data_IF_252635170784
#
_entry.id   IF_252635170784
#
_cell.length_a   1.000
_cell.length_b   1.000
_cell.length_c   1.000
_cell.angle_alpha   90.00
_cell.angle_beta   90.00
_cell.angle_gamma   90.00
#
_symmetry.space_group_name_H-M   'P 1'
#
loop_
_entity.id
_entity.type
_entity.pdbx_description
1 polymer ?
#
# COMPACT_ATOMS: atom_id res chain seq x y z
N UNK A 1 22.87 17.60 61.28
CA UNK A 1 22.85 16.29 61.32
C UNK A 1 21.45 15.88 60.77
N UNK A 2 21.21 15.05 59.65
CA UNK A 2 21.71 14.53 58.22
C UNK A 2 21.20 14.73 57.38
N UNK A 3 21.89 15.08 55.97
CA UNK A 3 21.67 15.44 54.32
C UNK A 3 20.65 14.44 54.38
N UNK A 4 20.35 14.71 52.59
CA UNK A 4 19.43 14.65 51.91
C UNK A 4 19.81 13.04 50.65
N UNK A 5 19.37 12.95 49.24
CA UNK A 5 17.96 12.23 48.88
C UNK A 5 18.13 10.91 48.71
N UNK A 6 17.21 9.92 48.28
CA UNK A 6 17.06 9.86 46.61
C UNK A 6 15.89 8.81 46.24
N UNK A 7 15.40 9.14 44.86
CA UNK A 7 13.97 8.76 44.33
C UNK A 7 13.98 7.06 44.20
N UNK A 8 12.93 6.25 43.46
CA UNK A 8 12.70 4.94 42.93
C UNK A 8 11.48 5.39 41.97
N UNK A 9 11.45 5.98 40.73
CA UNK A 9 10.67 5.95 39.74
C UNK A 9 10.56 4.36 38.84
N UNK A 10 9.49 3.73 39.47
CA UNK A 10 9.25 2.50 38.74
C UNK A 10 8.93 2.53 36.90
N UNK A 11 10.19 2.39 36.34
CA UNK A 11 10.62 2.03 34.81
C UNK A 11 9.56 0.36 34.52
N UNK A 12 8.74 0.86 34.13
CA UNK A 12 8.57 -0.66 33.28
C UNK A 12 9.23 -1.11 32.34
N UNK A 13 9.98 -1.79 32.21
CA UNK A 13 10.99 -2.60 31.30
C UNK A 13 10.24 -3.42 30.18
N UNK A 14 9.67 -3.30 29.09
CA UNK A 14 9.58 -4.16 28.29
C UNK A 14 10.62 -4.79 28.28
N UNK A 15 10.61 -6.31 28.34
CA UNK A 15 11.94 -7.41 27.54
C UNK A 15 10.79 -7.55 26.54
N UNK A 16 11.68 -7.42 25.46
CA UNK A 16 11.52 -8.13 23.75
C UNK A 16 12.76 -9.48 23.87
N UNK A 17 11.94 -10.59 24.29
CA UNK A 17 12.60 -11.73 23.85
C UNK A 17 12.69 -12.02 22.33
N UNK A 18 13.86 -11.79 21.83
CA UNK A 18 14.97 -12.03 20.65
C UNK A 18 14.94 -13.56 20.91
N UNK A 19 14.12 -13.98 19.52
CA UNK A 19 14.36 -15.72 19.18
C UNK A 19 15.43 -15.59 18.79
N UNK A 20 17.02 -16.58 20.01
CA UNK A 20 17.88 -17.32 19.00
C UNK A 20 17.93 -18.45 18.41
N UNK A 21 18.22 -18.43 17.39
CA UNK A 21 17.74 -20.23 16.29
C UNK A 21 19.31 -20.64 16.10
N UNK A 22 19.75 -21.85 17.80
CA UNK A 22 20.72 -22.34 17.77
C UNK A 22 21.01 -23.47 16.52
N UNK A 23 21.68 -23.02 15.46
CA UNK A 23 22.50 -24.39 14.85
C UNK A 23 22.98 -25.33 15.54
N UNK A 24 22.93 -26.84 15.75
CA UNK A 24 23.40 -27.35 15.91
C UNK A 24 23.73 -28.26 14.99
N UNK A 25 25.42 -28.65 14.59
CA UNK A 25 26.08 -29.15 13.51
C UNK A 25 26.23 -30.71 14.31
N UNK A 26 25.64 -32.09 13.73
CA UNK A 26 25.94 -33.12 13.95
C UNK A 26 26.75 -33.72 12.86
N UNK A 27 27.96 -34.19 13.30
CA UNK A 27 29.24 -34.60 12.34
C UNK A 27 29.25 -36.17 12.58
N UNK A 28 28.81 -37.21 11.19
CA UNK A 28 29.86 -38.73 11.53
C UNK A 28 28.79 -39.51 11.02
N UNK A 29 28.92 -40.06 10.12
CA UNK A 29 29.91 -41.16 9.19
C UNK A 29 29.25 -42.51 10.03
N UNK A 30 29.08 -43.61 9.17
CA UNK A 30 29.24 -43.98 8.25
C UNK A 30 28.91 -45.60 8.28
N UNK A 31 28.28 -46.14 6.45
CA UNK A 31 28.17 -47.39 6.05
C UNK A 31 27.73 -47.60 4.89
N UNK A 32 27.85 -48.24 3.95
CA UNK A 32 28.00 -48.43 2.74
C UNK A 32 27.81 -49.74 2.43
N UNK A 33 26.93 -50.24 1.33
CA UNK A 33 27.19 -51.39 0.79
C UNK A 33 25.87 -51.41 -0.77
N UNK A 34 27.00 -51.61 -1.59
CA UNK A 34 27.16 -51.78 -2.65
C UNK A 34 25.60 -52.78 -3.82
N UNK A 35 24.84 -52.87 -4.54
CA UNK A 35 25.03 -53.66 -5.80
C UNK A 35 23.55 -53.07 -6.73
N UNK A 36 23.94 -52.82 -7.89
CA UNK A 36 23.56 -53.59 -9.19
C UNK A 36 21.91 -53.13 -9.56
N UNK A 37 21.89 -52.09 -10.68
CA UNK A 37 21.21 -52.77 -11.77
C UNK A 37 19.71 -52.89 -11.94
N UNK A 38 18.93 -52.33 -12.82
CA UNK A 38 17.74 -52.50 -13.96
C UNK A 38 18.12 -50.99 -14.66
N UNK A 39 18.22 -51.06 -15.89
CA UNK A 39 17.39 -50.14 -16.64
C UNK A 39 16.74 -50.36 -17.64
N UNK A 40 14.89 -49.67 -17.63
CA UNK A 40 14.06 -49.83 -18.58
C UNK A 40 13.08 -48.33 -18.70
N UNK A 41 13.46 -48.67 -19.63
CA UNK A 41 12.44 -47.13 -20.54
C UNK A 41 11.56 -47.30 -21.16
N UNK A 42 10.67 -46.39 -21.52
CA UNK A 42 9.35 -46.36 -22.11
C UNK A 42 7.77 -46.50 -20.96
N UNK A 43 7.13 -46.07 -20.83
CA UNK A 43 6.06 -45.00 -21.94
C UNK A 43 5.56 -43.63 -20.48
N UNK A 44 4.70 -43.12 -21.45
CA UNK A 44 3.83 -41.93 -21.02
C UNK A 44 2.59 -42.04 -19.98
N UNK A 45 2.20 -41.65 -19.08
CA UNK A 45 1.22 -41.45 -18.67
C UNK A 45 1.03 -39.92 -18.28
N UNK A 46 -0.06 -39.11 -19.16
CA UNK A 46 -0.27 -37.64 -18.74
C UNK A 46 -0.67 -37.53 -17.24
N UNK A 47 -0.11 -36.92 -16.48
CA UNK A 47 -0.50 -36.32 -14.87
C UNK A 47 -1.36 -34.97 -15.24
N UNK A 48 -2.32 -34.32 -14.99
CA UNK A 48 -2.61 -33.20 -15.09
C UNK A 48 -2.01 -32.62 -14.16
N UNK A 49 -1.98 -30.82 -14.35
CA UNK A 49 -1.51 -30.17 -13.60
C UNK A 49 -2.17 -30.02 -12.35
N UNK A 50 -1.49 -30.79 -10.84
CA UNK A 50 -2.12 -30.04 -9.94
C UNK A 50 -2.40 -28.46 -9.88
N UNK A 51 -3.65 -28.09 -10.01
CA UNK A 51 -4.11 -26.16 -9.39
C UNK A 51 -3.42 -26.12 -8.50
N UNK A 52 -2.41 -25.71 -8.18
CA UNK A 52 -2.23 -25.13 -6.46
C UNK A 52 -2.88 -23.74 -6.93
N UNK A 53 -3.57 -24.14 -6.19
CA UNK A 53 -4.21 -23.06 -5.21
C UNK A 53 -3.43 -22.04 -4.59
N UNK A 54 -2.99 -21.58 -4.90
CA UNK A 54 -2.42 -20.01 -4.49
C UNK A 54 -3.09 -19.29 -3.74
N UNK A 55 -2.97 -19.66 -2.41
CA UNK A 55 -3.81 -18.59 -1.66
C UNK A 55 -3.82 -17.02 -1.95
N UNK A 56 -4.61 -16.04 -2.16
CA UNK A 56 -4.87 -15.17 -2.41
C UNK A 56 -4.54 -14.07 -1.41
N UNK A 57 -3.15 -14.33 -1.84
CA UNK A 57 -2.46 -12.74 -0.77
C UNK A 57 -3.34 -11.29 -0.70
N UNK A 58 -3.42 -10.59 -0.34
CA UNK A 58 -4.65 -9.56 0.48
C UNK A 58 -4.96 -8.55 -0.57
N UNK A 59 -5.54 -8.65 -1.08
CA UNK A 59 -6.20 -7.47 -2.08
C UNK A 59 -6.53 -6.12 -0.86
N UNK A 60 -5.89 -4.93 -1.10
CA UNK A 60 -6.12 -3.45 -0.28
C UNK A 60 -6.96 -3.64 -0.50
N UNK A 61 -7.92 -3.47 0.60
CA UNK A 61 -8.57 -2.97 0.27
C UNK A 61 -9.36 -1.04 -0.39
N UNK A 62 -10.68 -1.29 -0.63
CA UNK A 62 -11.18 0.21 -1.25
C UNK A 62 -11.00 1.46 -0.64
N UNK A 63 -10.32 2.75 -0.92
CA UNK A 63 -10.68 3.98 -0.30
C UNK A 63 -11.60 4.27 -0.17
N UNK A 64 -12.33 4.87 1.00
CA UNK A 64 -13.50 5.65 1.64
C UNK A 64 -12.98 7.11 1.84
N UNK A 65 -14.51 7.78 1.66
CA UNK A 65 -14.31 9.65 1.62
C UNK A 65 -13.83 9.84 3.22
N UNK A 66 -13.45 9.02 3.84
CA UNK A 66 -13.09 9.54 5.16
C UNK A 66 -11.53 10.17 4.74
N UNK A 67 -11.13 11.00 5.49
CA UNK A 67 -9.84 11.66 6.46
C UNK A 67 -9.61 12.01 7.37
N UNK A 68 -7.78 11.23 7.74
CA UNK A 68 -7.58 11.91 8.95
C UNK A 68 -6.93 13.20 9.13
N UNK A 69 -6.66 14.03 9.88
CA UNK A 69 -5.69 15.30 10.01
C UNK A 69 -4.72 14.88 10.80
N UNK A 70 -3.54 14.25 11.01
CA UNK A 70 -2.65 13.70 12.04
C UNK A 70 -1.76 15.25 12.24
N UNK A 71 -1.59 15.57 13.97
CA UNK A 71 -0.84 16.78 13.82
C UNK A 71 -0.24 16.63 14.59
N UNK A 72 1.26 16.78 14.86
CA UNK A 72 2.42 16.52 16.19
C UNK A 72 3.33 17.90 15.98
N UNK A 73 3.31 18.00 17.46
CA UNK A 73 4.40 19.55 16.94
C UNK A 73 4.67 20.75 16.17
N UNK A 74 3.71 20.82 15.28
CA UNK A 74 3.72 21.31 14.01
C UNK A 74 3.77 20.73 12.82
N UNK A 75 3.85 19.70 13.06
CA UNK A 75 4.06 18.81 11.59
C UNK A 75 2.84 18.02 11.28
N UNK A 76 2.13 18.05 10.20
CA UNK A 76 0.69 17.79 9.53
C UNK A 76 0.75 16.71 8.79
N UNK A 77 0.15 15.41 9.02
CA UNK A 77 0.20 14.72 7.81
C UNK A 77 -1.28 14.50 7.72
N UNK A 78 -1.81 14.58 6.29
CA UNK A 78 -3.42 13.96 6.13
C UNK A 78 -3.34 12.38 5.43
N UNK A 79 -3.95 11.65 6.20
CA UNK A 79 -4.46 10.18 5.52
C UNK A 79 -5.71 10.28 5.21
N UNK A 80 -5.96 9.48 3.69
CA UNK A 80 -6.74 8.78 2.98
C UNK A 80 -7.46 7.34 4.04
N UNK A 81 -8.37 7.23 4.62
CA UNK A 81 -8.47 6.11 5.16
C UNK A 81 -9.27 4.90 4.32
N UNK A 82 -9.02 3.69 4.82
CA UNK A 82 -9.42 2.59 3.73
C UNK A 82 -11.21 2.44 4.41
N UNK A 83 -11.78 1.67 3.16
CA UNK A 83 -13.09 0.85 3.51
C UNK A 83 -13.33 -0.42 4.20
N UNK A 84 -12.47 -0.21 5.20
CA UNK A 84 -12.18 -1.53 6.84
C UNK A 84 -12.91 -0.92 7.95
N UNK A 85 -13.70 -2.34 8.72
CA UNK A 85 -13.76 -2.18 9.81
C UNK A 85 -13.15 -1.21 10.91
N UNK A 86 -11.93 -1.52 10.52
CA UNK A 86 -10.88 -0.90 11.40
C UNK A 86 -11.15 0.51 11.27
N UNK A 87 -10.75 0.92 9.94
CA UNK A 87 -10.24 2.49 9.95
C UNK A 87 -11.53 3.31 10.13
N UNK A 88 -13.00 2.58 9.27
CA UNK A 88 -14.19 3.04 10.33
C UNK A 88 -14.32 3.46 11.75
N UNK A 89 -14.01 2.36 12.35
CA UNK A 89 -13.56 2.61 14.25
C UNK A 89 -12.85 3.21 14.69
N UNK A 90 -11.86 3.83 13.88
CA UNK A 90 -11.05 4.55 14.12
C UNK A 90 -10.98 6.04 14.34
N UNK A 91 -11.93 6.20 13.17
CA UNK A 91 -12.39 7.34 12.52
C UNK A 91 -13.87 7.48 13.81
N UNK A 92 -14.62 6.77 14.20
CA UNK A 92 -15.57 6.89 15.44
C UNK A 92 -14.91 7.49 16.18
N UNK A 93 -13.74 6.75 17.00
CA UNK A 93 -12.76 7.50 17.97
C UNK A 93 -12.45 8.89 17.91
N UNK A 94 -12.48 9.35 16.51
CA UNK A 94 -12.31 10.46 16.70
C UNK A 94 -13.08 11.97 17.61
N UNK A 95 -12.29 12.89 18.00
CA UNK A 95 -11.04 13.71 18.01
C UNK A 95 -9.86 12.90 19.36
N UNK A 96 -8.89 12.85 18.80
CA UNK A 96 -8.31 11.64 20.06
C UNK A 96 -6.59 12.94 20.23
N UNK A 97 -6.19 12.85 21.44
CA UNK A 97 -5.35 13.56 21.83
C UNK A 97 -4.34 12.26 22.37
N UNK A 98 -2.89 11.89 22.08
CA UNK A 98 -2.51 10.64 22.30
C UNK A 98 -0.82 10.52 22.45
N UNK A 99 0.19 9.67 23.20
CA UNK A 99 1.31 9.84 23.31
C UNK A 99 2.24 9.09 22.04
N UNK A 100 2.94 9.55 21.63
CA UNK A 100 3.46 9.09 20.28
C UNK A 100 4.67 8.16 20.90
N UNK A 101 5.27 6.93 20.51
CA UNK A 101 6.32 6.29 20.71
C UNK A 101 6.70 5.72 19.59
N UNK A 102 8.44 6.04 19.29
CA UNK A 102 9.35 5.65 18.36
C UNK A 102 9.49 4.41 17.93
N UNK A 103 9.57 3.67 16.77
CA UNK A 103 9.90 2.05 17.28
C UNK A 103 10.81 2.07 16.05
N UNK A 104 12.25 1.66 16.10
CA UNK A 104 13.25 1.36 14.74
C UNK A 104 13.57 2.72 14.24
N UNK A 105 13.66 4.20 14.65
CA UNK A 105 13.64 4.52 13.71
C UNK A 105 12.84 4.67 12.13
N UNK A 106 11.48 4.02 12.32
CA UNK A 106 10.97 3.60 10.78
C UNK A 106 9.41 4.37 11.02
N UNK A 107 8.83 3.96 12.65
CA UNK A 107 7.32 4.33 13.23
C UNK A 107 7.29 5.24 13.99
N UNK A 108 6.12 5.90 14.01
CA UNK A 108 5.56 6.63 14.98
C UNK A 108 4.27 5.50 15.23
N UNK A 109 3.99 5.14 16.65
CA UNK A 109 2.85 4.49 17.15
C UNK A 109 2.12 5.01 18.16
N UNK A 110 0.80 4.65 18.43
CA UNK A 110 -0.26 5.17 19.35
C UNK A 110 -1.28 4.29 19.61
N UNK A 111 -1.71 4.49 20.61
CA UNK A 111 -3.08 3.58 21.23
C UNK A 111 -4.39 4.37 21.00
N UNK A 112 -4.99 3.06 20.14
CA UNK A 112 -6.41 4.09 20.23
C UNK A 112 -7.40 3.60 21.59
N UNK A 113 -7.82 4.90 22.53
CA UNK A 113 -8.87 4.03 23.68
C UNK A 113 -9.42 2.78 23.43
N UNK A 114 -10.29 2.44 22.36
CA UNK A 114 -10.05 1.24 22.32
C UNK A 114 -9.51 0.53 20.72
N UNK A 115 -9.61 -0.99 21.60
CA UNK A 115 -8.98 -1.69 20.12
C UNK A 115 -10.51 -2.03 18.65
N UNK A 116 -9.33 -2.10 18.14
CA UNK A 116 -10.14 -2.42 16.28
C UNK A 116 -10.34 -3.55 16.32
N UNK A 117 -11.65 -3.71 15.59
CA UNK A 117 -11.82 -4.76 14.91
C UNK A 117 -11.25 -5.16 13.51
N UNK A 118 -10.15 -6.18 13.42
CA UNK A 118 -10.06 -6.68 11.63
C UNK A 118 -10.20 -8.21 11.31
N UNK A 119 -9.89 -8.48 10.18
CA UNK A 119 -10.40 -9.44 9.18
C UNK A 119 -8.71 -10.44 9.13
N UNK A 120 -8.78 -11.40 8.81
CA UNK A 120 -7.73 -12.19 8.23
C UNK A 120 -6.98 -11.87 7.26
N UNK A 121 -8.65 -11.59 6.20
CA UNK A 121 -8.23 -11.36 5.27
C UNK A 121 -7.84 -10.33 4.57
N UNK A 122 -7.29 -9.08 5.40
CA UNK A 122 -6.77 -8.03 5.03
C UNK A 122 -5.67 -7.72 5.82
N UNK A 123 -5.40 -8.44 6.74
CA UNK A 123 -3.73 -8.84 6.81
C UNK A 123 -2.79 -8.57 5.78
N UNK A 124 -1.58 -8.11 6.40
CA UNK A 124 -0.65 -7.75 5.04
C UNK A 124 0.75 -7.47 5.97
N UNK A 125 1.85 -8.11 5.25
CA UNK A 125 3.00 -7.63 6.43
C UNK A 125 4.31 -6.56 6.08
N UNK A 126 4.01 -6.40 4.52
CA UNK A 126 5.36 -5.44 3.96
C UNK A 126 4.90 -3.88 3.91
N UNK A 127 5.30 -3.56 4.93
CA UNK A 127 4.52 -2.09 5.08
C UNK A 127 5.15 -1.22 4.59
N UNK A 128 5.03 -0.06 3.76
CA UNK A 128 5.67 1.08 3.09
C UNK A 128 5.52 2.28 3.65
N UNK A 129 6.37 2.89 3.44
CA UNK A 129 6.69 4.82 3.51
C UNK A 129 5.01 5.61 3.32
N UNK A 130 4.64 6.16 4.51
CA UNK A 130 2.95 6.89 4.13
C UNK A 130 1.87 6.18 4.46
N UNK A 131 2.00 4.53 5.10
CA UNK A 131 0.71 3.97 5.16
C UNK A 131 0.62 4.35 6.78
N UNK A 132 -0.53 3.78 7.23
CA UNK A 132 -1.43 4.20 8.59
C UNK A 132 -1.72 2.59 8.87
N UNK A 133 -1.31 2.25 10.19
CA UNK A 133 -1.60 0.70 9.78
C UNK A 133 -2.14 0.27 11.67
N UNK A 134 -2.95 -0.94 11.47
CA UNK A 134 -3.10 -0.92 12.83
C UNK A 134 -2.70 -2.75 13.09
N UNK A 135 -1.50 -3.17 14.31
CA UNK A 135 -0.91 -4.13 14.55
C UNK A 135 -2.00 -4.85 15.34
N UNK A 136 -2.56 -5.50 15.19
CA UNK A 136 -3.67 -6.48 15.97
C UNK A 136 -3.47 -6.87 17.30
N UNK A 137 -1.81 -7.91 17.41
CA UNK A 137 -1.53 -8.28 18.73
C UNK A 137 -1.11 -7.24 19.94
N UNK A 138 -1.01 -6.01 19.25
CA UNK A 138 -0.68 -5.10 20.57
C UNK A 138 -1.69 -4.26 20.81
N UNK A 139 -2.25 -4.03 19.32
CA UNK A 139 -3.59 -2.92 19.47
C UNK A 139 -2.90 -1.80 18.96
N UNK A 140 -1.47 -1.38 18.90
CA UNK A 140 -1.33 0.20 17.84
C UNK A 140 -1.73 0.16 16.67
N UNK A 141 -1.68 1.59 16.28
CA UNK A 141 -1.77 1.99 15.23
C UNK A 141 -0.46 2.50 14.94
N UNK A 142 -0.10 2.64 13.59
CA UNK A 142 1.11 3.28 13.30
C UNK A 142 1.04 4.03 12.21
N UNK A 143 2.35 4.94 12.17
CA UNK A 143 2.30 6.06 10.35
C UNK A 143 3.68 5.18 10.49
N UNK A 144 4.17 5.37 9.28
CA UNK A 144 5.07 4.71 8.82
C UNK A 144 6.09 5.89 8.28
N UNK A 145 7.11 5.96 8.69
CA UNK A 145 8.24 7.34 7.97
C UNK A 145 9.47 6.88 6.93
N UNK A 146 9.41 5.48 6.98
CA UNK A 146 10.71 4.33 6.30
C UNK A 146 9.57 3.09 5.92
N UNK A 147 10.34 2.44 5.07
CA UNK A 147 9.58 1.36 4.78
C UNK A 147 9.93 -0.06 5.99
N UNK A 148 9.01 -1.10 6.47
CA UNK A 148 9.01 -1.37 7.64
C UNK A 148 7.99 -2.78 7.47
N UNK A 149 8.94 -3.89 7.51
CA UNK A 149 8.41 -5.30 7.26
C UNK A 149 8.07 -5.61 8.91
N UNK A 150 6.76 -5.34 9.20
CA UNK A 150 5.98 -5.63 10.76
C UNK A 150 5.57 -7.41 11.00
N UNK A 151 5.77 -8.07 10.20
CA UNK A 151 5.72 -9.38 10.40
C UNK A 151 4.15 -9.39 10.27
N UNK A 152 3.64 -10.84 10.22
CA UNK A 152 2.06 -11.27 9.32
C UNK A 152 1.17 -11.08 10.62
N UNK A 153 0.37 -9.93 10.80
CA UNK A 153 -0.50 -9.43 11.48
C UNK A 153 -0.75 -7.25 11.57
N UNK A 154 -0.42 -6.80 10.54
CA UNK A 154 -0.81 -5.26 9.83
C UNK A 154 -2.05 -5.79 9.20
N UNK A 155 -2.88 -4.76 9.87
CA UNK A 155 -3.86 -4.02 9.12
C UNK A 155 -4.14 -2.53 8.18
N UNK A 156 -4.87 -2.72 7.31
CA UNK A 156 -4.04 -0.90 6.21
C UNK A 156 -5.24 -0.27 7.22
N UNK A 157 -5.33 0.96 7.84
CA UNK A 157 -6.17 1.91 8.20
C UNK A 157 -6.04 3.07 6.58
N UNK A 158 -5.15 3.30 6.48
CA UNK A 158 -5.04 4.57 5.61
C UNK A 158 -3.80 4.58 4.76
N UNK A 159 -3.59 5.65 4.05
CA UNK A 159 -2.61 6.24 3.16
C UNK A 159 -2.51 7.69 3.21
N UNK A 160 -1.11 8.51 3.39
CA UNK A 160 -0.72 9.36 3.47
C UNK A 160 -1.19 9.87 1.99
N UNK A 161 -1.80 11.58 2.04
CA UNK A 161 -1.75 12.29 1.04
C UNK A 161 -1.55 13.59 0.96
N UNK A 162 -1.06 13.83 1.97
CA UNK A 162 0.02 14.95 2.31
C UNK A 162 0.64 15.21 3.80
N UNK A 163 2.02 15.54 3.30
CA UNK A 163 2.72 15.65 4.70
C UNK A 163 3.67 14.45 4.87
N UNK A 164 4.10 13.39 4.15
CA UNK A 164 4.67 12.55 4.34
C UNK A 164 6.00 12.85 5.22
N UNK A 165 6.59 13.55 4.57
CA UNK A 165 8.08 13.94 4.91
C UNK A 165 7.98 14.38 6.42
N UNK A 166 6.52 15.12 6.92
CA UNK A 166 6.60 15.68 8.18
C UNK A 166 6.23 14.27 9.33
N UNK A 167 6.06 13.16 8.96
CA UNK A 167 6.00 12.26 9.77
C UNK A 167 7.14 11.72 10.59
N UNK A 168 8.64 11.51 10.06
CA UNK A 168 9.67 11.71 10.51
C UNK A 168 10.18 12.79 11.58
N UNK A 169 9.57 13.70 11.75
CA UNK A 169 9.91 15.02 12.63
C UNK A 169 8.83 15.49 13.48
N UNK A 170 7.62 13.93 13.53
CA UNK A 170 6.47 14.35 14.50
C UNK A 170 7.26 13.82 16.28
N UNK A 171 6.67 13.91 17.43
CA UNK A 171 7.28 13.40 18.48
C UNK A 171 6.34 14.17 19.47
N UNK A 172 6.56 13.45 20.46
CA UNK A 172 5.60 13.61 21.81
C UNK A 172 4.20 13.62 21.77
N UNK A 173 3.03 14.29 21.65
CA UNK A 173 2.04 13.73 21.80
C UNK A 173 1.50 14.25 20.30
N UNK A 174 0.12 13.34 20.06
CA UNK A 174 0.07 13.47 18.49
C UNK A 174 -1.74 13.95 18.60
N UNK A 175 -2.34 14.99 17.91
CA UNK A 175 -3.59 15.24 17.81
C UNK A 175 -4.10 14.70 16.17
N UNK A 176 -5.42 13.84 17.00
CA UNK A 176 -6.16 12.88 15.71
C UNK A 176 -7.47 13.85 15.26
N UNK A 177 -7.47 14.31 14.22
CA UNK A 177 -8.85 15.17 14.19
C UNK A 177 -9.28 14.25 12.77
N UNK A 178 -10.84 14.21 12.72
CA UNK A 178 -11.72 14.16 11.62
C UNK A 178 -10.82 15.27 10.30
N UNK A 179 -10.93 14.57 9.30
CA UNK A 179 -10.43 15.89 8.35
C UNK A 179 -11.87 16.14 7.19
N UNK A 180 -12.80 16.84 8.35
CA UNK A 180 -14.68 16.95 7.44
C UNK A 180 -13.69 18.16 7.06
N UNK A 181 -12.85 18.15 5.63
CA UNK A 181 -13.04 19.47 4.21
C UNK A 181 -14.46 20.09 4.41
N UNK A 182 -14.21 21.54 5.20
CA UNK A 182 -14.84 22.20 4.60
C UNK A 182 -14.32 22.50 3.05
N UNK A 183 -14.85 23.94 2.15
CA UNK A 183 -14.57 23.65 1.41
C UNK A 183 -13.24 25.11 1.50
N UNK A 184 -12.14 24.66 1.57
CA UNK A 184 -11.43 25.59 1.60
C UNK A 184 -10.17 24.61 1.43
N UNK A 185 -9.21 23.72 0.07
CA UNK A 185 -9.64 25.29 -1.38
C UNK A 185 -9.98 24.18 -2.47
N UNK A 186 -10.61 24.66 -3.53
CA UNK A 186 -10.87 24.04 -4.88
C UNK A 186 -9.06 23.81 -5.40
N UNK A 187 -8.47 22.70 -4.95
CA UNK A 187 -7.39 22.95 -5.68
C UNK A 187 -7.91 21.42 -6.85
N UNK A 188 -7.46 22.07 -8.39
CA UNK A 188 -7.82 21.79 -9.45
C UNK A 188 -8.16 20.72 -9.15
N UNK A 189 -9.76 19.93 -9.86
CA UNK A 189 -9.60 18.10 -9.85
C UNK A 189 -8.77 17.81 -11.01
N UNK A 190 -7.38 17.31 -10.99
CA UNK A 190 -6.50 16.89 -11.49
C UNK A 190 -7.11 15.61 -12.89
N UNK A 191 -7.72 16.23 -14.11
CA UNK A 191 -8.29 15.64 -14.71
C UNK A 191 -7.37 15.28 -16.07
N UNK A 192 -7.33 13.94 -17.06
CA UNK A 192 -6.26 14.04 -18.27
C UNK A 192 -7.49 13.21 -19.20
N UNK A 193 -7.24 13.65 -20.16
CA UNK A 193 -7.80 13.25 -21.57
C UNK A 193 -7.25 12.45 -22.10
N UNK A 194 -7.79 11.01 -22.62
CA UNK A 194 -6.83 10.44 -23.35
C UNK A 194 -7.28 10.34 -24.85
N UNK A 195 -6.72 10.73 -25.99
CA UNK A 195 -7.53 11.00 -27.48
C UNK A 195 -7.06 9.37 -27.92
N UNK A 196 -7.93 8.84 -28.99
CA UNK A 196 -7.65 7.60 -29.47
C UNK A 196 -8.94 7.23 -30.66
N UNK A 197 -8.64 6.96 -31.43
CA UNK A 197 -9.29 6.81 -33.04
C UNK A 197 -10.78 7.81 -33.16
N UNK A 198 -10.49 9.35 -32.78
CA UNK A 198 -11.21 10.36 -32.54
C UNK A 198 -12.78 10.18 -31.55
N UNK A 199 -12.06 9.34 -30.22
CA UNK A 199 -12.69 8.82 -29.15
C UNK A 199 -12.11 9.54 -28.04
N UNK A 200 -12.93 9.93 -26.73
CA UNK A 200 -11.95 10.68 -25.33
C UNK A 200 -12.63 9.96 -24.98
N UNK A 201 -11.25 9.29 -24.11
CA UNK A 201 -12.02 9.19 -22.46
C UNK A 201 -10.87 10.00 -21.39
N UNK A 202 -11.91 10.03 -20.51
CA UNK A 202 -11.51 10.92 -19.14
C UNK A 202 -11.25 10.21 -17.88
N UNK A 203 -10.17 10.35 -17.35
CA UNK A 203 -9.97 10.16 -16.05
C UNK A 203 -9.51 11.17 -14.83
N UNK A 204 -9.95 10.99 -13.71
CA UNK A 204 -10.02 11.76 -12.48
C UNK A 204 -8.69 11.23 -11.72
N UNK A 205 -7.62 11.62 -11.79
CA UNK A 205 -6.16 11.55 -11.18
C UNK A 205 -6.31 11.79 -9.44
N UNK A 206 -5.95 11.03 -8.70
CA UNK A 206 -5.86 10.85 -7.19
C UNK A 206 -4.39 11.51 -6.78
N UNK A 207 -3.92 11.96 -5.69
CA UNK A 207 -3.06 12.91 -5.26
C UNK A 207 -2.21 12.27 -4.63
N UNK A 208 -2.07 11.06 -5.38
CA UNK A 208 -0.60 9.96 -4.98
C UNK A 208 0.66 10.85 -5.80
N UNK A 209 2.18 10.41 -5.24
CA UNK A 209 3.16 10.61 -5.89
C UNK A 209 3.04 10.73 -7.89
N UNK A 210 2.65 9.65 -8.39
CA UNK A 210 3.11 8.65 -9.30
C UNK A 210 1.52 9.74 -10.27
N UNK A 211 0.69 9.66 -9.32
CA UNK A 211 -0.71 10.52 -10.40
C UNK A 211 -0.10 11.91 -10.61
N UNK A 212 0.58 12.70 -9.99
CA UNK A 212 1.35 14.10 -9.94
C UNK A 212 2.21 14.03 -11.04
N UNK A 213 3.10 13.17 -11.17
CA UNK A 213 4.87 13.07 -12.18
C UNK A 213 3.84 12.26 -13.10
N UNK A 214 3.22 11.77 -13.45
CA UNK A 214 2.20 11.26 -14.76
C UNK A 214 1.57 12.96 -15.31
N UNK A 215 1.02 13.37 -14.57
CA UNK A 215 0.38 14.65 -15.15
C UNK A 215 1.22 16.13 -15.49
N UNK A 216 2.53 16.09 -14.61
CA UNK A 216 3.72 16.74 -15.28
C UNK A 216 4.13 16.18 -16.59
N UNK A 217 3.99 15.10 -16.48
CA UNK A 217 4.52 15.03 -18.18
C UNK A 217 3.99 15.51 -19.56
N UNK A 218 2.69 15.67 -18.82
CA UNK A 218 1.38 15.69 -20.33
C UNK A 218 1.70 17.42 -20.53
N UNK A 219 1.64 17.28 -22.37
CA UNK A 219 0.89 16.39 -23.02
C UNK A 219 2.11 15.10 -23.38
N UNK A 220 1.76 14.17 -23.83
CA UNK A 220 2.58 13.06 -24.38
C UNK A 220 1.86 12.57 -25.04
N UNK A 221 2.62 12.18 -26.57
CA UNK A 221 2.00 10.95 -27.16
C UNK A 221 2.57 9.85 -27.81
N UNK A 222 2.16 8.76 -27.50
CA UNK A 222 2.76 7.50 -27.22
C UNK A 222 1.91 6.35 -27.92
N UNK A 223 2.20 5.28 -28.43
CA UNK A 223 1.68 3.94 -28.35
C UNK A 223 0.71 3.53 -27.57
N UNK A 224 -0.13 3.00 -27.32
CA UNK A 224 -1.21 2.13 -27.04
C UNK A 224 -1.27 0.72 -27.04
N UNK A 225 -0.96 -0.60 -26.29
CA UNK A 225 -0.72 -1.62 -26.36
C UNK A 225 -2.06 -2.26 -25.98
N UNK A 226 -2.22 -3.60 -26.67
CA UNK A 226 -3.15 -4.58 -25.77
C UNK A 226 -2.08 -5.41 -24.79
N UNK A 227 -2.49 -5.29 -23.41
CA UNK A 227 -1.94 -6.37 -22.73
C UNK A 227 -3.15 -7.35 -22.09
N UNK A 228 -2.77 -8.42 -22.53
CA UNK A 228 -3.81 -9.69 -21.77
C UNK A 228 -5.27 -9.09 -22.61
N UNK A 229 -6.44 -8.89 -21.65
CA UNK A 229 -8.02 -9.46 -22.51
C UNK A 229 -8.79 -8.49 -21.60
N UNK A 230 -8.49 -7.24 -20.85
CA UNK A 230 -9.12 -6.68 -19.87
C UNK A 230 -8.24 -5.32 -19.89
N UNK A 231 -6.98 -5.05 -20.41
CA UNK A 231 -6.54 -3.97 -19.99
C UNK A 231 -5.80 -3.12 -21.65
N UNK A 232 -5.03 -2.03 -21.55
CA UNK A 232 -4.48 -1.16 -22.62
C UNK A 232 -3.33 -1.03 -21.90
N UNK A 233 -1.93 -0.68 -22.37
CA UNK A 233 -0.89 -0.31 -21.85
C UNK A 233 -0.17 1.14 -22.45
N UNK A 234 0.18 1.79 -21.96
CA UNK A 234 1.22 2.87 -22.33
C UNK A 234 2.38 3.02 -21.49
N UNK A 235 3.65 3.57 -22.23
CA UNK A 235 5.02 4.30 -21.39
C UNK A 235 4.88 5.78 -21.29
N UNK A 236 4.99 6.09 -19.85
CA UNK A 236 5.29 7.63 -19.73
C UNK A 236 7.00 8.16 -20.15
N UNK A 237 7.00 8.47 -20.49
CA UNK A 237 8.56 9.24 -20.84
C UNK A 237 9.38 9.22 -20.23
N UNK A 238 8.75 9.13 -18.44
CA UNK A 238 9.73 8.53 -17.41
C UNK A 238 8.96 7.67 -16.43
N UNK A 239 9.67 6.80 -15.90
CA UNK A 239 9.42 6.01 -14.68
C UNK A 239 8.71 6.86 -13.55
N UNK A 240 7.55 6.49 -13.23
CA UNK A 240 6.73 7.25 -11.85
C UNK A 240 7.32 7.11 -10.47
N UNK A 241 7.47 7.72 -9.67
CA UNK A 241 7.70 7.24 -8.15
C UNK A 241 6.28 7.28 -7.64
N UNK A 242 6.38 5.84 -7.19
CA UNK A 242 4.99 5.28 -6.25
C UNK A 242 4.60 5.52 -4.85
N UNK A 243 6.08 6.59 -4.69
CA UNK A 243 6.18 6.76 -2.77
C UNK A 243 4.28 7.65 -2.90
N UNK A 244 3.82 7.66 -1.48
CA UNK A 244 2.44 8.15 -1.74
C UNK A 244 1.22 7.70 -2.28
N UNK A 245 1.24 6.90 -3.84
CA UNK A 245 0.78 6.29 -4.20
C UNK A 245 -0.19 4.98 -3.82
N UNK A 246 -1.40 4.50 -3.93
CA UNK A 246 -2.50 3.96 -3.36
C UNK A 246 -1.75 2.72 -4.37
N UNK A 247 -1.88 1.23 -3.58
CA UNK A 247 -2.19 0.47 -4.64
C UNK A 247 -3.28 0.30 -5.05
N UNK A 248 -3.60 -0.51 -6.48
CA UNK A 248 -4.36 -0.62 -6.98
C UNK A 248 -5.48 -2.00 -6.70
N UNK A 249 -6.68 -2.00 -6.98
CA UNK A 249 -7.63 -2.96 -6.83
C UNK A 249 -8.53 -3.09 -7.83
N UNK A 250 -7.54 -3.26 -9.18
CA UNK A 250 -8.04 -2.37 -10.44
C UNK A 250 -9.30 -3.01 -10.79
N UNK A 251 -10.31 -2.06 -11.19
CA UNK A 251 -11.81 -3.28 -11.99
C UNK A 251 -12.01 -2.18 -13.08
N UNK A 252 -13.05 -2.30 -14.18
CA UNK A 252 -13.48 -1.32 -14.98
C UNK A 252 -13.20 -0.38 -14.15
N UNK A 253 -12.48 0.65 -15.84
CA UNK A 253 -12.63 2.49 -15.29
C UNK A 253 -10.86 2.75 -14.54
N UNK A 254 -10.37 1.36 -14.10
CA UNK A 254 -9.31 1.84 -13.15
C UNK A 254 -8.02 2.60 -14.16
N UNK A 255 -7.46 3.32 -13.53
CA UNK A 255 -5.65 3.63 -14.28
C UNK A 255 -5.05 3.65 -12.89
N UNK A 256 -4.15 2.78 -13.85
CA UNK A 256 -2.43 2.21 -12.75
C UNK A 256 -1.24 2.60 -13.43
N UNK A 257 -0.53 2.49 -12.35
CA UNK A 257 0.92 2.41 -12.94
C UNK A 257 1.37 0.74 -12.06
N UNK A 258 1.65 0.12 -13.56
CA UNK A 258 2.72 -1.02 -13.16
C UNK A 258 4.25 -0.62 -12.96
N UNK A 259 4.72 -0.45 -12.00
CA UNK A 259 6.19 -0.17 -11.60
C UNK A 259 7.06 -1.18 -11.61
N UNK A 260 7.22 -2.36 -12.21
CA UNK A 260 8.37 -3.47 -12.51
C UNK A 260 8.05 -3.12 -14.08
N UNK A 261 7.50 -2.92 -14.75
CA UNK A 261 7.73 -2.50 -16.09
C UNK A 261 7.62 -0.85 -16.16
N UNK A 262 7.35 -0.35 -15.69
CA UNK A 262 7.26 1.44 -15.59
C UNK A 262 5.39 1.82 -16.79
N UNK A 263 4.67 1.06 -16.62
CA UNK A 263 3.87 1.27 -17.85
C UNK A 263 2.24 1.76 -16.84
N UNK A 264 1.71 2.54 -17.36
CA UNK A 264 0.72 2.90 -17.32
C UNK A 264 -0.47 1.95 -17.74
N UNK A 265 -1.18 1.55 -16.94
CA UNK A 265 -2.70 0.73 -17.43
C UNK A 265 -4.05 1.19 -17.20
N UNK A 266 -4.59 1.07 -18.56
CA UNK A 266 -6.17 1.78 -17.99
C UNK A 266 -7.04 0.21 -18.65
N UNK A 267 -8.07 0.18 -17.14
CA UNK A 267 -8.24 -1.80 -17.75
C UNK A 267 -9.88 -1.18 -17.82
N UNK A 268 -10.24 -2.33 -18.95
CA UNK A 268 -12.18 -1.77 -19.12
C UNK A 268 -13.05 -3.02 -18.87
N UNK A 269 -12.34 -4.16 -17.99
CA UNK A 269 -12.33 -5.34 -17.27
C UNK A 269 -12.07 -5.50 -16.03
N UNK A 270 -12.21 -6.27 -15.13
CA UNK A 270 -12.33 -6.42 -13.42
C UNK A 270 -10.80 -7.43 -13.62
N UNK A 271 -9.75 -6.91 -13.01
CA UNK A 271 -8.79 -7.97 -12.63
C UNK A 271 -8.36 -7.85 -11.36
N UNK A 272 -8.43 -6.71 -10.31
CA UNK A 272 -7.51 -7.13 -8.99
C UNK A 272 -6.48 -6.58 -8.38
N UNK A 273 -5.81 -6.99 -7.50
CA UNK A 273 -4.24 -6.80 -6.89
C UNK A 273 -3.74 -7.17 -7.96
N UNK A 274 -1.95 -6.87 -8.03
CA UNK A 274 -1.24 -7.09 -7.93
C UNK A 274 0.11 -6.80 -7.44
N UNK A 275 1.21 -7.29 -7.05
CA UNK A 275 2.69 -6.83 -6.37
C UNK A 275 2.97 -5.56 -7.54
N UNK A 276 3.35 -4.18 -7.22
CA UNK A 276 3.80 -2.98 -7.28
C UNK A 276 2.66 -2.18 -8.84
N UNK A 277 1.51 -2.74 -8.82
CA UNK A 277 0.29 -1.83 -9.30
C UNK A 277 -0.67 -1.18 -8.55
N UNK A 278 -0.27 0.02 -8.66
CA UNK A 278 0.00 1.77 -8.13
C UNK A 278 -1.38 2.33 -8.83
N UNK A 279 -2.77 2.32 -7.85
CA UNK A 279 -3.65 3.52 -8.68
C UNK A 279 -3.39 4.71 -8.74
N UNK A 280 -3.38 5.27 -10.30
CA UNK A 280 -3.81 6.63 -10.25
C UNK A 280 -4.95 7.44 -10.78
N UNK A 281 -5.65 6.67 -10.79
CA UNK A 281 -7.11 7.34 -10.31
C UNK A 281 -8.31 6.22 -11.62
N UNK A 282 -9.53 7.01 -11.25
CA UNK A 282 -10.60 6.36 -12.06
C UNK A 282 -11.06 7.11 -13.34
N UNK A 283 -12.01 6.12 -14.47
CA UNK A 283 -12.67 7.06 -15.64
C UNK A 283 -14.01 7.95 -14.79
N UNK A 284 -14.00 9.22 -15.59
CA UNK A 284 -15.41 9.78 -15.43
C UNK A 284 -16.39 9.84 -16.75
N UNK A 285 -15.60 9.77 -17.40
CA UNK A 285 -16.36 9.66 -18.92
C UNK A 285 -15.56 8.77 -20.01
N UNK A 286 -16.03 8.15 -20.94
CA UNK A 286 -15.54 7.44 -22.10
C UNK A 286 -15.26 6.41 -21.97
N UNK A 287 -15.47 5.48 -20.55
CA UNK A 287 -14.26 4.31 -20.47
C UNK A 287 -15.00 2.86 -21.55
N UNK A 288 -15.47 3.25 -21.95
CA UNK A 288 -16.51 2.29 -23.26
C UNK A 288 -15.39 1.88 -24.18
N UNK A 289 -14.31 3.10 -24.54
CA UNK A 289 -13.84 3.35 -25.49
C UNK A 289 -12.28 2.91 -25.37
N UNK A 290 -11.74 2.53 -24.02
CA UNK A 290 -10.54 1.85 -23.37
C UNK A 290 -10.23 0.80 -24.49
N UNK A 291 -11.63 -0.19 -24.70
CA UNK A 291 -11.12 -1.65 -25.28
C UNK A 291 -10.71 -1.17 -26.73
N UNK A 292 -11.23 -0.58 -27.21
CA UNK A 292 -11.17 0.01 -28.90
C UNK A 292 -10.06 0.93 -29.15
N UNK A 293 -8.87 1.19 -28.11
CA UNK A 293 -8.22 2.35 -28.50
C UNK A 293 -7.09 1.78 -28.76
N UNK A 294 -6.39 1.84 -30.01
CA UNK A 294 -5.15 1.36 -30.71
C UNK A 294 -4.23 2.48 -31.61
N UNK A 295 -3.15 2.17 -31.98
CA UNK A 295 -2.25 2.77 -32.55
C UNK A 295 -1.72 3.96 -31.69
N UNK A 296 -1.85 5.27 -32.12
CA UNK A 296 -1.08 6.46 -31.10
C UNK A 296 -2.49 7.27 -30.38
N UNK A 297 -1.94 7.24 -28.93
CA UNK A 297 -2.61 7.97 -28.06
C UNK A 297 -1.98 9.65 -28.14
N UNK A 298 -3.34 10.76 -28.08
CA UNK A 298 -2.39 11.96 -27.40
C UNK A 298 -3.25 11.74 -25.54
N UNK A 299 -2.34 12.07 -24.75
CA UNK A 299 -2.65 12.14 -23.22
C UNK A 299 -2.61 13.83 -22.97
N UNK A 300 -3.45 14.35 -22.32
CA UNK A 300 -3.19 15.96 -21.90
C UNK A 300 -3.92 16.05 -20.72
N UNK A 301 -3.36 17.41 -20.31
CA UNK A 301 -4.01 17.77 -19.10
C UNK A 301 -5.77 18.41 -18.95
N UNK A 302 -6.29 18.33 -18.20
CA UNK A 302 -7.67 18.80 -18.40
C UNK A 302 -7.86 19.85 -17.35
#
# INVERSE_FOLDING_TARGET
MKIIPDSDGTKWMLICFGILLLAISGTGCTEQDNMDHINTIVQSDVHPSEQTVTAEQGQNPALSDMSVKITSQGHIATFRLYDTIAAKELYEQLPLELDLTNFQDAQWMFYPPKRLNVTAQEAYHDGKKGELSYYEPWGDVFMLYEDFYAGDEMHPLGICISGIDEIANMSGSVQIEKNDLGPEEEDEKMQISVQANEETTIFELNRGNAAKELYEQLPITVDVEDFGSNEKIFYPPKKLDTTNTPMANAKDGTLAYYAPWGDVVMFYANFGSADGLYELGNVVSGGEHIKNMSGTILVEKR
#
